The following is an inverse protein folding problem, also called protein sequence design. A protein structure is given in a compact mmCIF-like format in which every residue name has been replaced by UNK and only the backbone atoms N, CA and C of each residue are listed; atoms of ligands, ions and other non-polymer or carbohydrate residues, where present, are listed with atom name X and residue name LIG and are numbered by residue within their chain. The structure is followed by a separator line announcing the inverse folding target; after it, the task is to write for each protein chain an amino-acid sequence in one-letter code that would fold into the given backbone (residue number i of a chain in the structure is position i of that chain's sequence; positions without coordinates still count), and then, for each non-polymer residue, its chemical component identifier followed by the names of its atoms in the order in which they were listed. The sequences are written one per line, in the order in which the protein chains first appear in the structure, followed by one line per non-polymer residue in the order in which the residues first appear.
data_IF_931186341117
#
_entry.id   IF_931186341117
#
_cell.length_a   1.000
_cell.length_b   1.000
_cell.length_c   1.000
_cell.angle_alpha   90.00
_cell.angle_beta   90.00
_cell.angle_gamma   90.00
#
_symmetry.space_group_name_H-M   'P 1'
#
loop_
_entity.id
_entity.type
_entity.pdbx_description
1 polymer ?
#
# COMPACT_ATOMS: atom_id res chain seq x y z
N UNK A 1 13.98 -35.92 -109.50
CA UNK A 1 14.65 -35.42 -108.19
C UNK A 1 13.97 -35.90 -107.21
N UNK A 2 15.23 -36.56 -106.38
CA UNK A 2 15.52 -37.24 -104.82
C UNK A 2 14.34 -36.31 -104.12
N UNK A 3 13.58 -37.08 -103.07
CA UNK A 3 13.79 -38.14 -102.16
C UNK A 3 11.74 -38.30 -102.15
N UNK A 4 12.22 -39.55 -101.50
CA UNK A 4 10.76 -40.25 -101.35
C UNK A 4 11.09 -40.79 -99.75
N UNK A 5 9.80 -40.53 -98.56
CA UNK A 5 9.95 -41.41 -97.58
C UNK A 5 8.64 -41.21 -96.96
N UNK A 6 7.20 -41.90 -97.47
CA UNK A 6 6.30 -41.88 -96.27
C UNK A 6 5.81 -43.01 -95.74
N UNK A 7 5.36 -42.29 -94.81
CA UNK A 7 4.20 -43.04 -94.03
C UNK A 7 4.06 -45.01 -93.24
N UNK A 8 3.87 -44.66 -92.27
CA UNK A 8 2.66 -45.83 -91.78
C UNK A 8 2.11 -47.03 -91.58
N UNK A 9 2.20 -47.58 -90.50
CA UNK A 9 0.76 -48.54 -90.20
C UNK A 9 0.98 -48.61 -89.04
N UNK A 10 0.03 -48.27 -88.17
CA UNK A 10 -1.83 -48.76 -88.36
C UNK A 10 -1.61 -49.98 -87.19
N UNK A 11 -2.64 -49.94 -86.02
CA UNK A 11 -3.94 -50.43 -85.30
C UNK A 11 -3.73 -51.36 -84.48
N UNK A 12 -4.25 -51.08 -83.29
CA UNK A 12 -4.71 -52.21 -81.99
C UNK A 12 -5.70 -52.90 -82.19
N UNK A 13 -6.41 -54.01 -80.99
CA UNK A 13 -6.37 -53.88 -79.80
C UNK A 13 -6.79 -55.81 -79.21
N UNK A 14 -6.66 -55.93 -78.18
CA UNK A 14 -7.60 -56.70 -77.40
C UNK A 14 -7.24 -56.65 -75.40
N UNK A 15 -8.47 -56.64 -75.04
CA UNK A 15 -8.26 -56.65 -73.56
C UNK A 15 -9.05 -57.69 -73.13
N UNK A 16 -7.95 -58.06 -71.90
CA UNK A 16 -8.83 -59.16 -70.69
C UNK A 16 -8.51 -58.61 -69.68
N UNK A 17 -9.91 -58.46 -68.48
CA UNK A 17 -9.49 -57.81 -67.27
C UNK A 17 -8.79 -58.82 -66.14
N UNK A 18 -8.18 -58.26 -65.24
CA UNK A 18 -8.03 -59.56 -64.12
C UNK A 18 -7.61 -58.12 -63.04
N UNK A 19 -8.97 -58.39 -62.16
CA UNK A 19 -8.96 -57.51 -61.19
C UNK A 19 -8.34 -58.09 -60.05
N UNK A 20 -7.78 -57.10 -59.22
CA UNK A 20 -7.48 -57.38 -57.78
C UNK A 20 -6.35 -55.77 -57.07
N UNK A 21 -6.40 -55.55 -56.31
CA UNK A 21 -7.53 -54.44 -55.43
C UNK A 21 -6.85 -53.57 -55.04
N UNK A 22 -8.08 -52.67 -54.88
CA UNK A 22 -8.38 -51.29 -54.02
C UNK A 22 -8.26 -51.30 -52.88
N UNK A 23 -7.48 -50.27 -51.95
CA UNK A 23 -7.28 -50.28 -50.02
C UNK A 23 -5.83 -50.27 -50.00
N UNK A 24 -4.83 -49.73 -49.48
CA UNK A 24 -5.34 -49.00 -47.93
C UNK A 24 -5.14 -49.55 -47.05
N UNK A 25 -4.22 -50.64 -46.60
CA UNK A 25 -4.00 -51.01 -45.13
C UNK A 25 -2.49 -51.76 -45.76
N UNK A 26 -1.04 -50.76 -45.77
CA UNK A 26 -0.31 -51.07 -44.67
C UNK A 26 0.36 -50.61 -43.18
N UNK A 27 -0.78 -50.19 -42.40
CA UNK A 27 -0.36 -51.09 -41.28
C UNK A 27 0.50 -51.88 -41.04
N UNK A 28 2.22 -51.48 -40.67
CA UNK A 28 2.90 -52.82 -40.96
C UNK A 28 2.67 -54.08 -39.91
N UNK A 29 1.90 -55.34 -40.78
CA UNK A 29 1.92 -56.49 -40.25
C UNK A 29 3.01 -56.48 -39.33
N UNK A 30 2.89 -56.80 -38.20
CA UNK A 30 3.94 -57.24 -37.57
C UNK A 30 4.57 -58.45 -37.35
N UNK A 31 4.79 -58.74 -38.14
CA UNK A 31 6.15 -59.74 -39.11
C UNK A 31 7.55 -59.50 -37.89
N UNK A 32 7.41 -60.96 -36.91
CA UNK A 32 8.29 -60.85 -36.10
C UNK A 32 9.59 -60.98 -36.67
N UNK A 33 10.67 -59.76 -36.57
CA UNK A 33 11.93 -59.82 -36.93
C UNK A 33 12.61 -61.01 -36.72
N UNK A 34 13.65 -61.31 -37.19
CA UNK A 34 14.36 -62.20 -37.14
C UNK A 34 15.51 -62.01 -36.03
N UNK A 35 16.16 -62.17 -34.85
CA UNK A 35 17.06 -62.04 -34.05
C UNK A 35 18.21 -61.36 -34.67
N UNK A 36 18.93 -60.90 -34.11
CA UNK A 36 20.36 -60.20 -34.37
C UNK A 36 21.43 -61.49 -35.22
N UNK A 37 21.13 -62.67 -34.43
CA UNK A 37 22.37 -63.66 -35.02
C UNK A 37 21.61 -64.41 -36.14
N UNK A 38 20.50 -64.48 -36.11
CA UNK A 38 19.67 -65.29 -37.06
C UNK A 38 20.32 -64.53 -38.16
N UNK A 39 20.11 -63.27 -38.37
CA UNK A 39 20.47 -62.34 -39.54
C UNK A 39 21.76 -62.49 -39.73
N UNK A 40 22.66 -62.61 -38.92
CA UNK A 40 23.98 -62.76 -39.18
C UNK A 40 24.82 -64.40 -39.61
N UNK A 41 23.25 -65.26 -39.40
CA UNK A 41 23.96 -66.50 -39.79
C UNK A 41 23.49 -67.03 -41.20
N UNK A 42 22.62 -65.77 -41.59
CA UNK A 42 22.20 -65.41 -43.14
C UNK A 42 23.29 -64.93 -43.67
N UNK A 43 23.91 -63.51 -43.26
CA UNK A 43 24.60 -62.73 -43.85
C UNK A 43 25.74 -63.02 -43.77
N UNK A 44 26.96 -64.51 -43.66
CA UNK A 44 27.66 -64.85 -43.51
C UNK A 44 28.91 -65.23 -44.73
N UNK A 45 29.61 -65.26 -44.72
CA UNK A 45 30.76 -66.04 -45.75
C UNK A 45 30.58 -67.25 -46.21
N UNK A 46 30.01 -66.98 -47.64
CA UNK A 46 29.64 -68.76 -48.16
C UNK A 46 28.48 -68.88 -48.50
N UNK A 47 27.67 -67.28 -47.64
CA UNK A 47 26.36 -67.87 -47.73
C UNK A 47 25.60 -66.93 -48.85
N UNK A 48 24.44 -67.77 -49.58
CA UNK A 48 23.77 -66.43 -50.91
C UNK A 48 22.23 -65.87 -49.96
N UNK A 49 22.62 -64.67 -49.31
CA UNK A 49 21.11 -63.87 -48.60
C UNK A 49 19.87 -64.62 -49.65
N UNK A 50 18.70 -64.56 -48.69
CA UNK A 50 17.57 -64.75 -49.86
C UNK A 50 16.41 -62.78 -49.94
N UNK A 51 15.65 -62.83 -50.71
CA UNK A 51 15.08 -61.21 -50.41
C UNK A 51 14.48 -61.20 -49.74
N UNK A 52 13.68 -61.96 -48.38
CA UNK A 52 13.16 -62.02 -47.37
C UNK A 52 14.53 -61.80 -46.52
N UNK A 53 15.11 -62.05 -46.49
CA UNK A 53 16.78 -61.70 -45.60
C UNK A 53 17.11 -60.09 -45.59
N UNK A 54 16.75 -59.81 -47.07
CA UNK A 54 16.96 -58.29 -47.52
C UNK A 54 16.31 -57.65 -46.64
N UNK A 55 14.85 -57.87 -46.97
CA UNK A 55 13.36 -57.09 -46.41
C UNK A 55 13.59 -57.10 -45.03
N UNK A 56 13.79 -58.17 -44.13
CA UNK A 56 14.40 -58.52 -43.11
C UNK A 56 15.12 -57.29 -42.82
N UNK A 57 16.24 -57.28 -43.66
CA UNK A 57 17.39 -56.56 -42.61
C UNK A 57 16.60 -55.08 -42.76
N UNK A 58 16.07 -54.03 -44.11
CA UNK A 58 15.77 -53.88 -44.31
C UNK A 58 14.72 -52.64 -43.05
N UNK A 59 13.67 -53.30 -43.02
CA UNK A 59 12.89 -53.63 -42.13
C UNK A 59 13.52 -52.98 -40.78
N UNK A 60 14.24 -53.89 -40.43
CA UNK A 60 15.11 -53.63 -39.00
C UNK A 60 16.07 -52.33 -39.18
N UNK A 61 16.75 -52.23 -40.25
CA UNK A 61 17.13 -51.25 -40.27
C UNK A 61 16.38 -49.39 -40.77
N UNK A 62 15.00 -49.92 -40.63
CA UNK A 62 14.02 -48.37 -41.10
C UNK A 62 13.75 -48.51 -39.12
N UNK A 63 13.20 -49.50 -38.70
CA UNK A 63 12.85 -49.59 -37.64
C UNK A 63 14.16 -48.90 -36.48
N UNK A 64 14.96 -48.87 -36.93
CA UNK A 64 16.11 -48.43 -35.88
C UNK A 64 16.35 -47.28 -36.23
N UNK A 65 15.92 -46.26 -37.70
CA UNK A 65 16.16 -45.08 -38.07
C UNK A 65 15.07 -44.43 -36.95
N UNK A 66 13.87 -45.09 -37.21
CA UNK A 66 12.65 -44.61 -36.34
C UNK A 66 12.69 -44.63 -35.20
N UNK A 67 13.35 -45.22 -34.76
CA UNK A 67 13.65 -45.23 -33.19
C UNK A 67 13.69 -44.32 -32.23
N UNK A 68 15.09 -43.79 -32.78
CA UNK A 68 15.79 -42.26 -32.92
C UNK A 68 15.37 -41.30 -33.58
N UNK A 69 14.17 -41.21 -33.84
CA UNK A 69 13.24 -40.33 -34.56
C UNK A 69 13.47 -39.71 -35.87
N UNK A 70 14.68 -40.42 -36.44
CA UNK A 70 15.17 -39.90 -37.79
C UNK A 70 14.45 -39.87 -39.42
N UNK A 71 13.99 -39.21 -39.81
CA UNK A 71 13.45 -38.55 -40.69
C UNK A 71 14.00 -39.75 -42.15
N UNK A 72 13.21 -40.30 -43.29
CA UNK A 72 14.09 -40.72 -44.44
C UNK A 72 15.41 -39.59 -44.82
N UNK A 73 15.85 -40.46 -45.39
CA UNK A 73 17.19 -39.83 -45.59
C UNK A 73 18.08 -39.18 -44.42
N UNK A 74 17.59 -39.05 -43.37
CA UNK A 74 18.71 -38.16 -42.28
C UNK A 74 19.62 -39.00 -41.62
N UNK A 75 21.00 -38.33 -41.57
CA UNK A 75 21.85 -38.92 -40.94
C UNK A 75 21.71 -38.57 -39.97
N UNK A 76 21.72 -39.61 -38.51
CA UNK A 76 21.57 -39.23 -37.25
C UNK A 76 20.22 -39.31 -36.54
N UNK A 77 20.19 -39.09 -35.56
CA UNK A 77 19.16 -38.85 -34.82
C UNK A 77 18.17 -37.94 -34.89
N UNK A 78 17.06 -37.38 -34.36
CA UNK A 78 16.18 -36.37 -34.51
C UNK A 78 16.77 -35.46 -33.40
N UNK A 79 16.15 -34.43 -33.10
CA UNK A 79 16.94 -33.14 -32.41
C UNK A 79 16.69 -33.05 -31.15
N UNK A 80 15.61 -33.74 -30.92
CA UNK A 80 15.92 -34.06 -29.10
C UNK A 80 17.15 -35.14 -28.49
N UNK A 81 17.81 -35.89 -29.90
CA UNK A 81 18.60 -36.62 -29.37
C UNK A 81 19.83 -36.51 -30.13
N UNK A 82 21.44 -37.35 -29.58
CA UNK A 82 22.80 -37.07 -30.09
C UNK A 82 23.34 -38.53 -30.01
N UNK A 83 24.94 -38.25 -30.61
CA UNK A 83 25.60 -39.33 -30.39
C UNK A 83 26.25 -38.56 -29.79
N UNK A 84 27.01 -39.41 -28.46
CA UNK A 84 28.43 -38.74 -28.00
C UNK A 84 29.81 -39.63 -29.63
N UNK A 85 30.39 -38.94 -28.89
CA UNK A 85 31.53 -39.09 -29.62
C UNK A 85 32.53 -40.47 -30.07
N UNK A 86 31.52 -41.53 -29.32
CA UNK A 86 31.54 -42.93 -28.77
C UNK A 86 30.47 -43.61 -29.77
N UNK A 87 29.43 -42.45 -30.51
CA UNK A 87 28.34 -43.54 -31.13
C UNK A 87 27.59 -43.74 -30.06
N UNK A 88 27.35 -43.42 -28.55
CA UNK A 88 26.49 -43.46 -28.18
C UNK A 88 25.30 -42.99 -28.01
N UNK A 89 23.92 -42.65 -28.61
CA UNK A 89 22.77 -42.24 -28.32
C UNK A 89 22.45 -41.65 -27.00
N UNK A 90 22.34 -40.18 -26.93
CA UNK A 90 22.32 -39.33 -25.33
C UNK A 90 20.83 -38.41 -26.11
N UNK A 91 20.60 -38.06 -24.70
CA UNK A 91 19.66 -36.58 -24.69
C UNK A 91 20.37 -35.49 -25.16
N UNK A 92 19.77 -34.65 -26.44
CA UNK A 92 20.18 -33.38 -26.36
C UNK A 92 19.87 -32.60 -25.54
N UNK A 93 19.61 -32.09 -24.32
CA UNK A 93 18.70 -30.93 -23.65
C UNK A 93 19.36 -29.74 -24.21
N UNK A 94 18.51 -29.11 -24.28
CA UNK A 94 19.11 -26.81 -24.61
C UNK A 94 19.26 -26.99 -22.78
N UNK A 95 20.95 -26.94 -22.42
CA UNK A 95 21.41 -26.98 -21.51
C UNK A 95 21.41 -25.29 -20.52
N UNK A 96 20.39 -24.35 -21.14
CA UNK A 96 20.38 -23.40 -21.11
C UNK A 96 18.91 -23.09 -20.80
N UNK A 97 17.99 -24.29 -20.95
CA UNK A 97 16.92 -24.02 -20.27
C UNK A 97 16.45 -25.11 -20.23
N UNK A 98 16.53 -25.01 -18.45
CA UNK A 98 15.96 -25.67 -17.48
C UNK A 98 15.71 -27.23 -17.37
N UNK A 99 16.65 -27.62 -18.49
CA UNK A 99 16.94 -29.43 -18.00
C UNK A 99 17.93 -29.43 -17.82
N UNK A 100 19.02 -30.78 -17.15
CA UNK A 100 19.95 -30.92 -16.92
C UNK A 100 19.83 -32.32 -17.19
N UNK A 101 20.81 -32.94 -18.14
CA UNK A 101 21.15 -34.54 -18.11
C UNK A 101 22.65 -34.30 -17.64
N UNK A 102 22.97 -35.60 -16.79
CA UNK A 102 24.12 -36.59 -16.24
C UNK A 102 24.23 -37.60 -15.86
N UNK A 103 25.23 -38.26 -15.15
CA UNK A 103 25.21 -39.61 -15.26
C UNK A 103 24.25 -40.43 -14.36
N UNK A 104 23.64 -39.34 -13.56
CA UNK A 104 22.44 -39.83 -12.49
C UNK A 104 20.97 -39.95 -13.10
N UNK A 105 21.21 -39.44 -14.63
CA UNK A 105 19.95 -39.29 -15.19
C UNK A 105 19.57 -37.96 -16.03
N UNK A 106 18.19 -37.65 -16.59
CA UNK A 106 17.65 -36.07 -16.40
C UNK A 106 17.12 -35.83 -15.40
N UNK A 107 17.24 -34.34 -15.08
CA UNK A 107 16.53 -33.56 -14.10
C UNK A 107 16.12 -32.24 -14.05
N UNK A 108 15.79 -31.29 -13.63
CA UNK A 108 15.23 -29.62 -13.44
C UNK A 108 16.58 -28.84 -13.03
N UNK A 109 16.78 -27.81 -13.50
CA UNK A 109 17.99 -27.05 -13.33
C UNK A 109 17.40 -26.03 -12.33
N UNK A 110 17.68 -26.28 -11.68
CA UNK A 110 16.81 -25.05 -10.08
C UNK A 110 17.53 -23.46 -10.44
N UNK A 111 16.65 -22.81 -10.82
CA UNK A 111 17.07 -21.36 -10.40
C UNK A 111 16.37 -20.66 -9.45
N UNK A 112 16.38 -19.66 -8.78
CA UNK A 112 16.26 -18.95 -7.46
C UNK A 112 14.60 -19.07 -7.10
N UNK A 113 13.88 -19.81 -7.88
CA UNK A 113 12.73 -20.05 -7.18
C UNK A 113 12.16 -21.31 -7.30
N UNK A 114 12.81 -22.29 -7.56
CA UNK A 114 12.57 -23.61 -7.83
C UNK A 114 13.63 -24.90 -7.04
N UNK A 115 13.39 -25.21 -5.91
CA UNK A 115 14.17 -26.33 -5.19
C UNK A 115 13.69 -27.69 -6.03
N UNK A 116 15.07 -28.49 -6.37
CA UNK A 116 14.95 -29.88 -6.52
C UNK A 116 15.64 -30.72 -5.85
N UNK A 117 15.16 -31.79 -5.18
CA UNK A 117 15.58 -32.75 -3.88
C UNK A 117 14.55 -33.75 -3.97
N UNK A 118 15.33 -34.63 -3.26
CA UNK A 118 14.33 -36.31 -3.09
C UNK A 118 13.06 -35.82 -2.53
N UNK A 119 12.37 -34.75 -2.66
CA UNK A 119 10.80 -34.82 -2.81
C UNK A 119 10.61 -34.11 -4.09
N UNK A 120 11.21 -33.90 -5.03
CA UNK A 120 11.19 -33.93 -6.22
C UNK A 120 11.46 -32.15 -6.17
N UNK A 121 10.20 -31.11 -7.40
CA UNK A 121 10.33 -29.91 -7.76
C UNK A 121 9.51 -29.47 -7.29
N UNK A 122 10.06 -28.39 -5.98
CA UNK A 122 9.32 -27.55 -4.86
C UNK A 122 9.44 -25.87 -5.44
N UNK A 123 8.95 -25.26 -4.59
CA UNK A 123 8.88 -23.82 -4.29
C UNK A 123 10.27 -23.75 -3.66
N UNK A 124 11.10 -22.66 -3.93
CA UNK A 124 12.23 -22.46 -2.71
C UNK A 124 11.66 -20.92 -2.27
N UNK A 125 11.28 -20.72 -1.12
CA UNK A 125 10.90 -19.72 -0.05
C UNK A 125 12.50 -19.40 0.26
N UNK A 126 13.10 -17.91 0.15
CA UNK A 126 13.88 -17.27 0.46
C UNK A 126 13.89 -16.68 1.96
N UNK A 127 14.64 -16.17 2.31
CA UNK A 127 14.83 -15.88 3.60
C UNK A 127 15.36 -14.31 3.87
N UNK A 128 14.19 -12.89 3.44
CA UNK A 128 14.61 -12.17 3.25
C UNK A 128 15.69 -11.26 3.88
N UNK A 129 16.73 -10.41 3.66
CA UNK A 129 18.02 -9.98 4.26
C UNK A 129 17.50 -8.76 5.47
N UNK A 130 16.27 -8.89 5.78
CA UNK A 130 15.96 -7.41 6.23
C UNK A 130 14.92 -8.06 7.66
N UNK A 131 15.87 -7.94 8.51
CA UNK A 131 15.17 -8.37 9.92
C UNK A 131 14.29 -7.83 11.17
N UNK A 132 12.84 -7.25 9.87
CA UNK A 132 12.00 -6.20 10.72
C UNK A 132 10.71 -7.28 9.74
N UNK A 133 9.79 -8.12 10.82
CA UNK A 133 8.75 -8.69 10.15
C UNK A 133 9.06 -10.01 10.23
N UNK A 134 9.83 -10.95 11.50
CA UNK A 134 9.55 -12.14 11.38
C UNK A 134 11.16 -12.64 11.09
N UNK A 135 11.89 -13.56 12.04
CA UNK A 135 12.72 -14.54 12.07
C UNK A 135 12.34 -15.43 10.79
N UNK A 136 12.41 -15.58 9.50
CA UNK A 136 11.84 -16.55 8.48
C UNK A 136 12.74 -17.78 9.45
N UNK A 137 11.94 -18.82 10.06
CA UNK A 137 12.21 -19.86 10.90
C UNK A 137 12.49 -20.76 9.38
N UNK A 138 13.79 -21.25 9.58
CA UNK A 138 14.30 -21.87 8.53
C UNK A 138 15.55 -21.19 7.79
N UNK A 139 16.99 -22.41 7.74
CA UNK A 139 18.35 -22.02 7.23
C UNK A 139 17.42 -21.33 5.70
N UNK A 140 18.52 -20.68 4.85
CA UNK A 140 18.43 -20.66 3.28
C UNK A 140 18.42 -21.97 2.81
N UNK A 141 17.30 -22.63 2.42
CA UNK A 141 17.46 -24.36 2.57
C UNK A 141 15.76 -24.64 2.11
N UNK A 142 15.52 -25.02 0.93
CA UNK A 142 15.19 -26.33 0.33
C UNK A 142 14.37 -27.38 0.92
N UNK A 143 13.76 -27.05 2.25
CA UNK A 143 12.51 -28.14 2.88
C UNK A 143 11.44 -27.32 2.46
N UNK A 144 10.80 -28.11 2.07
CA UNK A 144 9.10 -28.38 1.15
C UNK A 144 8.27 -27.87 2.18
N UNK A 145 8.19 -26.98 3.49
CA UNK A 145 7.57 -26.53 4.78
C UNK A 145 8.18 -26.33 5.09
N UNK A 146 7.42 -24.40 5.33
CA UNK A 146 8.16 -23.83 6.59
C UNK A 146 7.58 -22.41 5.69
N UNK A 147 7.82 -21.02 7.11
CA UNK A 147 7.54 -20.18 6.58
C UNK A 147 9.27 -19.15 6.50
N UNK A 148 9.09 -18.32 5.04
CA UNK A 148 10.14 -17.25 4.99
C UNK A 148 9.27 -16.50 4.37
N UNK A 149 9.76 -14.95 4.47
CA UNK A 149 9.16 -13.59 3.79
C UNK A 149 8.07 -13.49 3.19
N UNK A 150 7.48 -13.82 4.39
CA UNK A 150 5.59 -13.09 4.76
C UNK A 150 5.07 -14.73 3.65
N UNK A 151 5.93 -15.85 3.55
CA UNK A 151 4.76 -17.21 2.43
C UNK A 151 4.99 -18.35 3.64
N UNK A 152 4.34 -18.97 3.04
CA UNK A 152 4.15 -20.60 4.06
C UNK A 152 3.81 -21.29 2.68
N UNK A 153 4.80 -22.57 2.49
CA UNK A 153 4.93 -23.37 2.11
C UNK A 153 4.23 -24.74 3.06
N UNK A 154 3.50 -25.72 2.92
CA UNK A 154 2.84 -26.60 3.44
C UNK A 154 1.85 -27.69 2.80
N UNK A 155 1.50 -28.61 3.21
CA UNK A 155 1.38 -29.80 3.02
C UNK A 155 -0.09 -29.32 1.89
N UNK A 156 -0.23 -27.78 1.82
CA UNK A 156 -1.90 -27.58 1.61
C UNK A 156 -1.35 -26.69 0.37
N UNK A 157 0.32 -26.75 0.04
CA UNK A 157 0.73 -25.69 -1.03
C UNK A 157 1.23 -24.49 -0.35
N UNK A 158 1.73 -23.41 -1.09
CA UNK A 158 2.28 -22.15 -1.32
C UNK A 158 1.01 -21.05 -0.47
N UNK A 159 0.78 -20.34 0.48
CA UNK A 159 0.07 -19.59 1.14
C UNK A 159 1.00 -18.38 1.92
N UNK A 160 0.42 -17.25 2.08
CA UNK A 160 0.89 -16.32 2.83
C UNK A 160 0.77 -16.29 4.63
N UNK A 161 2.16 -16.18 5.33
CA UNK A 161 2.57 -16.09 6.48
C UNK A 161 2.05 -15.15 7.14
N UNK A 162 0.79 -15.03 7.77
CA UNK A 162 0.72 -13.74 8.02
C UNK A 162 0.73 -13.16 9.16
N UNK A 163 1.72 -12.13 9.35
CA UNK A 163 2.07 -11.46 10.92
C UNK A 163 1.17 -10.83 11.29
N UNK A 164 1.53 -10.02 12.37
CA UNK A 164 0.18 -9.86 13.15
C UNK A 164 0.08 -7.76 12.54
N UNK A 165 0.44 -7.74 11.48
CA UNK A 165 -0.77 -6.55 10.98
C UNK A 165 -1.36 -7.38 9.18
N UNK A 166 -1.11 -8.39 9.11
CA UNK A 166 -1.96 -9.16 7.78
C UNK A 166 -3.07 -9.93 8.55
N UNK A 167 -4.46 -9.98 8.42
CA UNK A 167 -5.39 -11.24 8.78
C UNK A 167 -5.73 -11.66 7.50
N UNK A 168 -5.72 -12.95 7.53
CA UNK A 168 -6.46 -13.78 6.23
C UNK A 168 -7.86 -14.65 6.55
N UNK A 169 -8.38 -13.86 5.47
CA UNK A 169 -9.98 -14.68 6.02
C UNK A 169 -10.69 -15.15 4.84
N UNK A 170 -12.10 -15.43 4.41
CA UNK A 170 -12.86 -15.65 3.07
C UNK A 170 -12.49 -14.77 1.92
N UNK A 171 -11.95 -13.73 2.61
CA UNK A 171 -11.93 -12.28 1.82
C UNK A 171 -10.57 -12.42 0.79
N UNK A 172 -9.42 -13.53 1.66
CA UNK A 172 -8.60 -13.07 1.33
C UNK A 172 -6.97 -12.29 1.70
N UNK A 173 -6.36 -11.81 1.44
CA UNK A 173 -5.33 -10.90 2.48
C UNK A 173 -6.08 -9.66 2.52
N UNK A 174 -5.96 -9.43 3.92
CA UNK A 174 -6.43 -7.89 4.50
C UNK A 174 -5.46 -7.43 5.25
N UNK A 175 -5.55 -6.05 6.18
CA UNK A 175 -4.97 -5.34 6.48
C UNK A 175 -5.30 -5.95 8.34
N UNK A 176 -4.54 -6.11 9.45
CA UNK A 176 -5.27 -6.53 10.63
C UNK A 176 -5.79 -5.42 11.25
N UNK A 177 -7.01 -4.69 11.58
CA UNK A 177 -6.78 -3.35 12.51
C UNK A 177 -7.08 -3.84 13.68
N UNK A 178 -5.93 -2.86 14.68
CA UNK A 178 -5.88 -2.85 15.80
C UNK A 178 -7.05 -2.11 16.45
N UNK A 179 -7.79 -2.49 17.47
CA UNK A 179 -8.68 -1.71 18.26
C UNK A 179 -8.08 0.02 18.30
N UNK A 180 -8.79 1.24 18.29
CA UNK A 180 -8.80 2.17 18.04
C UNK A 180 -7.49 2.50 17.89
N UNK A 181 -7.05 1.86 16.46
CA UNK A 181 -5.99 2.34 15.59
C UNK A 181 -6.23 3.66 14.86
N UNK A 182 -7.25 3.82 15.06
CA UNK A 182 -8.05 5.26 13.68
C UNK A 182 -7.87 5.08 12.84
N UNK A 183 -8.22 3.68 12.47
CA UNK A 183 -7.77 2.80 10.83
C UNK A 183 -9.32 2.27 10.82
N UNK A 184 -10.10 2.27 9.50
CA UNK A 184 -11.16 1.20 8.98
C UNK A 184 -10.42 0.67 7.59
N UNK A 185 -11.67 -0.94 7.40
CA UNK A 185 -11.18 -1.28 6.12
C UNK A 185 -12.60 -2.02 5.71
N UNK A 186 -12.84 -1.60 4.88
CA UNK A 186 -13.93 -2.33 4.05
C UNK A 186 -13.69 -2.00 2.58
N UNK A 187 -15.06 -3.69 2.19
CA UNK A 187 -15.05 -3.99 0.72
C UNK A 187 -15.06 -2.67 -0.69
N UNK A 188 -16.26 -1.48 -0.01
CA UNK A 188 -16.23 -0.44 -1.27
C UNK A 188 -14.95 0.60 -1.03
N UNK A 189 -14.25 1.03 0.04
CA UNK A 189 -13.58 1.92 0.26
C UNK A 189 -12.39 1.73 0.32
N UNK A 190 -11.87 0.32 0.63
CA UNK A 190 -10.27 0.13 1.11
C UNK A 190 -10.16 0.46 2.61
N UNK A 191 -8.56 0.50 2.50
CA UNK A 191 -7.90 1.26 4.12
C UNK A 191 -8.41 3.14 3.91
N UNK A 192 -8.94 2.99 5.50
CA UNK A 192 -9.37 4.36 5.34
C UNK A 192 -9.01 4.88 7.06
N UNK A 193 -8.60 6.84 7.29
CA UNK A 193 -8.49 6.79 8.38
C UNK A 193 -10.27 7.17 8.89
N UNK A 194 -10.29 6.83 10.05
CA UNK A 194 -11.58 7.08 10.93
C UNK A 194 -11.39 8.15 11.51
N UNK A 195 -12.06 9.72 11.30
CA UNK A 195 -11.25 10.64 11.85
C UNK A 195 -11.77 10.66 13.00
N UNK A 196 -13.12 10.29 13.79
CA UNK A 196 -13.84 10.22 15.18
C UNK A 196 -13.28 9.66 16.13
N UNK A 197 -12.33 9.18 15.67
CA UNK A 197 -11.24 8.21 16.69
C UNK A 197 -10.07 8.99 16.94
N UNK A 198 -9.91 9.82 16.10
CA UNK A 198 -8.68 10.96 16.10
C UNK A 198 -9.00 12.15 17.01
N UNK A 199 -10.63 12.34 17.14
CA UNK A 199 -11.09 13.46 18.13
C UNK A 199 -12.10 12.99 19.19
N UNK A 200 -11.74 12.88 20.34
CA UNK A 200 -12.98 12.70 21.37
C UNK A 200 -13.93 13.46 21.39
N UNK A 201 -15.09 12.98 22.06
CA UNK A 201 -16.29 13.75 22.33
C UNK A 201 -15.88 14.66 23.73
N UNK A 202 -16.42 15.50 23.87
CA UNK A 202 -16.60 16.96 24.30
C UNK A 202 -14.94 17.86 23.78
N UNK A 203 -13.93 16.98 22.76
CA UNK A 203 -12.90 18.61 22.29
C UNK A 203 -13.82 19.53 21.44
N UNK A 204 -12.89 20.47 22.13
CA UNK A 204 -13.46 22.10 21.22
C UNK A 204 -12.48 22.13 20.35
N UNK A 205 -12.89 22.83 18.70
CA UNK A 205 -12.22 23.32 17.95
C UNK A 205 -12.64 24.51 17.86
N UNK A 206 -11.79 25.31 16.77
CA UNK A 206 -12.00 26.64 16.45
C UNK A 206 -12.15 26.41 14.91
N UNK A 207 -13.18 26.65 14.53
CA UNK A 207 -13.93 26.43 12.75
C UNK A 207 -14.38 27.64 12.26
N UNK A 208 -13.22 27.82 11.57
CA UNK A 208 -13.73 29.46 11.04
C UNK A 208 -14.66 29.08 9.13
N UNK A 209 -15.63 28.14 9.74
CA UNK A 209 -16.51 28.00 8.44
C UNK A 209 -18.28 28.60 8.56
N UNK A 210 -19.35 28.32 7.96
CA UNK A 210 -20.27 28.74 8.00
C UNK A 210 -21.19 27.79 9.43
N UNK A 211 -22.41 27.69 9.53
CA UNK A 211 -22.66 26.68 10.44
C UNK A 211 -23.27 24.94 9.44
N UNK A 212 -23.29 25.82 8.26
CA UNK A 212 -23.97 24.53 7.02
C UNK A 212 -22.56 23.82 6.58
N UNK A 213 -21.42 24.51 6.60
CA UNK A 213 -20.01 23.72 6.51
C UNK A 213 -19.45 22.75 7.62
N UNK A 214 -20.50 22.71 8.89
CA UNK A 214 -19.87 21.83 10.34
C UNK A 214 -19.79 20.38 9.55
N UNK A 215 -18.56 19.73 9.79
CA UNK A 215 -17.96 18.36 9.43
C UNK A 215 -19.04 17.86 10.06
N UNK A 216 -19.21 16.52 9.40
CA UNK A 216 -20.29 15.67 9.82
C UNK A 216 -19.17 14.85 11.28
N UNK A 217 -20.28 14.69 12.54
CA UNK A 217 -19.12 14.27 13.39
C UNK A 217 -18.97 15.38 14.49
N UNK A 218 -19.30 16.77 14.09
CA UNK A 218 -19.28 17.79 14.50
C UNK A 218 -20.62 18.71 14.67
N UNK A 219 -20.44 19.50 15.67
CA UNK A 219 -21.60 20.29 15.83
C UNK A 219 -21.05 21.75 16.64
N UNK A 220 -22.45 22.51 16.81
CA UNK A 220 -21.83 23.71 17.47
C UNK A 220 -22.10 23.53 18.82
N UNK A 221 -21.01 24.34 19.45
CA UNK A 221 -21.31 24.48 21.35
C UNK A 221 -22.50 25.42 21.71
N UNK A 222 -23.58 25.05 21.46
CA UNK A 222 -24.89 25.88 21.56
C UNK A 222 -25.91 25.28 23.16
N UNK A 223 -25.29 24.53 23.94
CA UNK A 223 -26.00 23.86 24.64
C UNK A 223 -27.08 22.53 24.32
N UNK A 224 -26.93 22.35 22.86
CA UNK A 224 -27.96 20.83 22.77
C UNK A 224 -26.97 19.71 23.12
N UNK A 225 -28.04 18.77 23.03
CA UNK A 225 -27.42 17.83 23.43
C UNK A 225 -26.19 17.05 24.55
N UNK A 226 -26.22 17.99 25.60
CA UNK A 226 -25.29 18.11 26.36
C UNK A 226 -23.69 18.93 26.67
N UNK A 227 -24.26 19.56 25.09
CA UNK A 227 -22.66 20.48 24.76
C UNK A 227 -22.45 21.20 25.53
N UNK A 228 -21.12 22.39 26.07
CA UNK A 228 -21.45 23.41 26.82
C UNK A 228 -21.70 24.42 25.64
N UNK A 229 -23.10 25.44 26.04
CA UNK A 229 -22.76 26.09 25.02
C UNK A 229 -22.34 27.67 25.23
N UNK A 230 -21.67 27.80 24.00
CA UNK A 230 -19.97 28.86 23.92
C UNK A 230 -20.20 29.94 23.24
N UNK A 231 -21.38 30.15 23.08
CA UNK A 231 -22.17 30.93 21.83
C UNK A 231 -21.87 32.78 22.43
N UNK A 232 -20.71 33.97 21.69
CA UNK A 232 -20.87 34.75 22.44
C UNK A 232 -19.72 35.05 23.51
N UNK A 233 -19.14 33.58 23.64
CA UNK A 233 -18.26 33.76 25.35
C UNK A 233 -16.82 33.17 25.00
N UNK A 234 -16.02 33.63 25.75
CA UNK A 234 -14.54 33.88 25.75
C UNK A 234 -14.49 32.15 26.60
N UNK A 235 -13.31 31.53 26.29
CA UNK A 235 -13.21 30.52 26.89
C UNK A 235 -11.78 30.89 27.35
N UNK A 236 -11.77 30.51 28.71
CA UNK A 236 -10.40 30.86 29.79
C UNK A 236 -10.29 28.98 30.08
N UNK A 237 -8.72 29.26 29.97
CA UNK A 237 -8.10 27.43 30.83
C UNK A 237 -8.61 27.67 32.06
N UNK A 238 -8.74 26.14 32.42
CA UNK A 238 -9.16 25.94 33.77
C UNK A 238 -7.94 25.88 34.64
N UNK A 239 -7.85 26.57 35.50
CA UNK A 239 -7.02 26.77 36.67
C UNK A 239 -7.35 26.81 38.19
N UNK A 240 -6.24 27.06 38.96
CA UNK A 240 -6.69 27.86 40.84
C UNK A 240 -7.26 28.56 40.89
N UNK A 241 -7.43 29.83 40.00
CA UNK A 241 -7.72 31.13 39.58
C UNK A 241 -9.28 31.11 38.90
N UNK A 242 -9.81 29.92 38.19
CA UNK A 242 -10.97 30.03 37.71
C UNK A 242 -12.16 28.25 37.88
N UNK A 243 -12.33 28.20 39.07
CA UNK A 243 -12.38 26.88 39.40
C UNK A 243 -13.72 26.43 39.26
N UNK A 244 -13.75 26.03 38.00
CA UNK A 244 -15.40 25.31 37.82
C UNK A 244 -15.27 24.33 36.75
N UNK A 245 -16.17 23.26 36.78
CA UNK A 245 -16.48 22.22 35.48
C UNK A 245 -16.67 22.94 34.78
N UNK A 246 -16.63 22.55 33.97
CA UNK A 246 -17.40 22.97 32.45
C UNK A 246 -18.84 23.14 32.32
N UNK A 247 -19.72 22.92 32.81
CA UNK A 247 -20.83 22.99 32.74
C UNK A 247 -21.26 24.66 32.68
N UNK A 248 -20.71 25.60 32.77
CA UNK A 248 -21.22 26.66 32.03
C UNK A 248 -21.74 27.68 33.00
N UNK A 249 -21.13 28.38 33.81
CA UNK A 249 -21.95 28.99 35.47
C UNK A 249 -23.14 28.60 35.43
N UNK A 250 -23.04 27.28 35.81
CA UNK A 250 -24.33 27.02 36.85
C UNK A 250 -23.47 27.77 38.20
N UNK A 251 -24.73 28.90 38.49
CA UNK A 251 -24.54 29.80 39.74
C UNK A 251 -25.31 28.76 40.62
N UNK A 252 -23.61 27.94 41.54
CA UNK A 252 -23.96 27.81 42.84
C UNK A 252 -23.30 28.90 43.50
N UNK A 253 -23.97 29.32 44.37
CA UNK A 253 -23.82 30.18 45.53
C UNK A 253 -22.55 30.33 45.97
N UNK A 254 -22.07 32.11 45.56
CA UNK A 254 -21.06 32.60 46.59
C UNK A 254 -19.44 32.16 46.33
N UNK A 255 -18.92 31.72 45.11
CA UNK A 255 -17.58 31.94 45.25
C UNK A 255 -17.53 32.06 43.72
N UNK A 256 -18.22 32.93 42.57
CA UNK A 256 -17.78 33.68 41.35
C UNK A 256 -17.17 33.86 41.50
N UNK A 257 -15.80 33.49 40.78
CA UNK A 257 -14.55 34.69 40.25
C UNK A 257 -15.35 35.61 39.41
N UNK A 258 -16.02 36.70 39.82
CA UNK A 258 -16.41 37.40 38.61
C UNK A 258 -15.30 38.19 38.13
N UNK A 259 -14.52 37.30 37.36
CA UNK A 259 -13.93 37.99 35.94
C UNK A 259 -15.12 38.38 34.88
N UNK A 260 -16.05 39.57 34.83
CA UNK A 260 -17.18 39.70 34.26
C UNK A 260 -16.27 41.00 33.43
N UNK A 261 -15.80 40.69 31.95
CA UNK A 261 -15.26 41.18 31.08
C UNK A 261 -16.37 41.63 30.47
N UNK A 262 -17.09 42.61 30.78
CA UNK A 262 -18.11 43.14 30.03
C UNK A 262 -17.33 44.45 29.14
N UNK A 263 -17.17 43.64 28.11
CA UNK A 263 -16.64 44.94 26.85
C UNK A 263 -17.87 45.34 26.07
N UNK A 264 -18.47 46.04 26.90
CA UNK A 264 -19.63 47.14 26.20
C UNK A 264 -18.89 48.33 26.72
N UNK A 265 -19.18 49.33 25.62
CA UNK A 265 -18.86 50.72 25.86
C UNK A 265 -19.11 51.27 27.18
N UNK A 266 -18.28 51.21 28.03
CA UNK A 266 -18.16 51.26 29.55
C UNK A 266 -18.48 53.12 30.08
N UNK A 267 -19.88 53.76 30.22
CA UNK A 267 -19.57 54.48 30.20
C UNK A 267 -19.31 54.89 31.46
N UNK A 268 -18.37 55.83 32.01
CA UNK A 268 -18.50 56.67 33.50
C UNK A 268 -19.39 56.59 34.01
N UNK A 269 -19.82 56.05 35.46
CA UNK A 269 -21.12 57.21 36.31
C UNK A 269 -20.37 57.88 37.33
N UNK A 270 -20.92 59.01 37.61
CA UNK A 270 -20.51 59.72 38.79
C UNK A 270 -20.13 59.57 39.16
N UNK A 271 -20.21 57.68 40.01
CA UNK A 271 -19.85 57.36 41.40
C UNK A 271 -18.07 56.79 41.34
N UNK A 272 -17.90 56.77 40.03
CA UNK A 272 -16.66 56.15 39.17
C UNK A 272 -15.60 56.66 38.83
N UNK A 273 -16.13 58.68 39.39
CA UNK A 273 -15.15 59.70 39.23
C UNK A 273 -14.74 60.13 40.61
N UNK A 274 -13.34 59.10 41.05
CA UNK A 274 -12.97 59.79 42.76
C UNK A 274 -13.00 61.40 42.61
N UNK A 275 -13.01 61.52 44.16
CA UNK A 275 -13.10 62.60 44.67
C UNK A 275 -11.93 63.42 44.45
N UNK A 276 -11.79 65.14 44.07
CA UNK A 276 -10.60 65.43 43.60
C UNK A 276 -10.89 67.14 43.88
N UNK A 277 -9.70 68.13 44.31
CA UNK A 277 -10.09 69.13 44.73
C UNK A 277 -9.04 70.19 43.57
N UNK A 278 -9.58 71.00 43.23
CA UNK A 278 -8.37 72.57 42.70
C UNK A 278 -7.94 72.73 43.35
N UNK A 279 -6.68 73.21 42.95
CA UNK A 279 -5.77 74.65 43.76
C UNK A 279 -5.63 75.62 42.89
N UNK A 280 -6.03 76.87 43.86
CA UNK A 280 -6.04 78.14 42.99
C UNK A 280 -5.04 79.06 44.02
N UNK A 281 -4.58 80.05 43.05
CA UNK A 281 -4.04 81.16 44.06
C UNK A 281 -5.45 82.28 44.42
N UNK A 282 -5.23 82.41 45.39
CA UNK A 282 -6.10 83.91 46.18
C UNK A 282 -5.38 84.97 46.35
N UNK A 283 -5.15 85.98 45.79
CA UNK A 283 -4.49 87.16 46.09
C UNK A 283 -5.67 88.19 47.18
N UNK A 284 -5.15 88.15 48.31
CA UNK A 284 -5.53 89.08 49.21
C UNK A 284 -5.09 90.58 49.71
N UNK A 285 -5.86 91.44 48.89
CA UNK A 285 -5.47 92.38 49.85
C UNK A 285 -5.83 93.36 50.80
N UNK A 286 -4.53 93.12 51.95
CA UNK A 286 -4.53 93.57 52.99
C UNK A 286 -4.15 95.01 53.23
N UNK A 287 -5.28 95.51 53.76
CA UNK A 287 -5.58 96.54 54.23
C UNK A 287 -5.22 98.22 53.85
N UNK A 288 -5.28 99.39 53.70
CA UNK A 288 -4.20 100.34 53.58
C UNK A 288 -3.60 101.13 55.21
N UNK A 289 -2.81 100.42 55.91
CA UNK A 289 -2.42 101.34 57.10
C UNK A 289 -2.17 102.68 56.78
N UNK A 290 -2.72 103.31 57.04
CA UNK A 290 -2.26 104.97 57.28
C UNK A 290 -1.36 105.11 58.53
N UNK A 291 0.11 104.89 58.35
CA UNK A 291 0.88 104.88 59.24
C UNK A 291 1.22 106.59 59.02
N UNK A 292 1.05 107.75 59.76
CA UNK A 292 1.13 109.31 60.06
C UNK A 292 2.81 108.72 60.30
N UNK A 293 3.77 109.07 59.20
CA UNK A 293 5.36 109.35 59.35
C UNK A 293 6.10 108.90 58.08
N UNK A 294 6.41 109.49 57.21
CA UNK A 294 7.21 109.73 56.07
C UNK A 294 7.97 107.99 55.26
N UNK A 295 7.36 107.42 55.21
CA UNK A 295 8.34 105.91 54.87
C UNK A 295 6.99 105.93 53.39
N UNK A 296 7.32 105.22 52.46
CA UNK A 296 6.44 104.57 51.35
C UNK A 296 5.45 103.73 51.58
N UNK A 297 4.39 104.11 51.05
CA UNK A 297 2.89 103.01 50.62
C UNK A 297 2.86 102.17 49.97
N UNK A 298 2.68 101.43 50.40
CA UNK A 298 2.79 99.65 49.28
C UNK A 298 1.95 98.87 49.78
N UNK A 299 1.27 98.10 49.06
CA UNK A 299 0.32 96.94 49.38
C UNK A 299 1.03 95.52 49.37
N UNK A 300 0.61 95.29 50.66
CA UNK A 300 1.59 93.58 50.55
C UNK A 300 0.35 92.43 50.53
N UNK A 301 0.64 92.48 48.83
CA UNK A 301 -0.01 91.17 48.27
C UNK A 301 0.55 90.10 48.54
N UNK A 302 -0.57 89.41 49.85
CA UNK A 302 -0.33 88.19 49.66
C UNK A 302 -0.93 87.08 49.05
N UNK A 303 -0.57 86.62 48.24
CA UNK A 303 -0.37 85.23 47.59
C UNK A 303 -0.77 84.25 48.31
N UNK A 304 -1.63 83.31 48.45
CA UNK A 304 -1.91 82.36 49.44
C UNK A 304 -2.96 81.27 48.24
N UNK A 305 -2.00 79.95 48.65
CA UNK A 305 -2.50 78.94 47.44
C UNK A 305 -3.78 77.86 48.63
N UNK A 306 -5.18 78.32 47.97
CA UNK A 306 -6.39 77.94 48.87
C UNK A 306 -6.26 76.35 47.61
N UNK A 307 -7.23 75.42 48.31
CA UNK A 307 -7.78 74.09 47.39
C UNK A 307 -9.31 74.27 47.66
N UNK A 308 -9.77 74.19 46.90
CA UNK A 308 -11.70 74.12 46.76
C UNK A 308 -11.49 72.40 47.79
N UNK A 309 -13.03 72.61 48.62
CA UNK A 309 -13.24 71.22 48.70
C UNK A 309 -13.14 70.12 47.10
N UNK A 310 -12.80 68.65 48.39
CA UNK A 310 -13.00 67.65 47.35
C UNK A 310 -14.04 67.03 46.85
N UNK A 311 -14.69 67.20 45.57
CA UNK A 311 -15.76 66.62 45.07
C UNK A 311 -15.69 65.48 43.77
N UNK A 312 -16.35 64.29 43.85
CA UNK A 312 -16.55 63.66 42.81
C UNK A 312 -17.67 63.32 42.43
N UNK A 313 -18.09 63.58 41.35
CA UNK A 313 -19.51 62.91 41.06
C UNK A 313 -20.75 64.05 41.46
N UNK A 314 -20.31 64.98 41.62
CA UNK A 314 -21.55 66.13 42.46
C UNK A 314 -21.61 67.29 41.17
N UNK A 315 -23.21 67.63 41.04
CA UNK A 315 -23.88 68.85 40.62
C UNK A 315 -23.07 69.72 41.27
N UNK A 316 -22.14 71.39 40.30
CA UNK A 316 -21.38 71.70 41.37
C UNK A 316 -22.22 73.10 42.72
N UNK A 317 -21.56 73.04 43.39
CA UNK A 317 -21.57 73.43 44.70
C UNK A 317 -21.98 75.25 44.67
N UNK A 318 -23.08 75.54 44.18
CA UNK A 318 -23.15 77.07 44.22
C UNK A 318 -22.72 77.99 45.52
N UNK A 319 -21.35 78.63 45.83
CA UNK A 319 -21.47 79.29 46.91
C UNK A 319 -22.45 81.26 46.19
N UNK A 320 -23.26 81.70 46.83
CA UNK A 320 -23.67 82.98 46.48
C UNK A 320 -22.78 83.63 48.15
N UNK A 321 -22.19 84.40 47.81
CA UNK A 321 -22.15 85.55 49.00
C UNK A 321 -22.75 86.39 49.58
N UNK A 322 -23.26 86.47 50.54
CA UNK A 322 -24.09 87.81 50.68
C UNK A 322 -23.12 88.85 51.25
#
# INVERSE_FOLDING_TARGET
MTDKTPQNKVETPATFAGTTDTTGDSEPKSRALPQADALKARFKAGSIPLQTDFADLIDLANIGRQAVGGAEGQTGPANGLTLSSTGRLELKPNTAKGINVDKDGVSVKSGNGVAVNSSGVNVKLAKGANNNGGGGQGADGFTSIGSAGGLALSSNGLSVDAGNGIKIDSKGVSIKLAANSGLSADETNGLKIVPEQMFQKGMVMMFAGTTAEIPKGWDLCDGGNGRPDLRDRFIVGKGSKFTGKGEGTTSTSQTTVTGSVNVKDTKLTLSQIPSHSHNYYKIEYRSFGYYYGNSRQGMIDSNSSVSTSSSGGSMGINMMRR
#
